data_IF_337894098863
#
_entry.id   IF_337894098863
#
_cell.length_a   1.000
_cell.length_b   1.000
_cell.length_c   1.000
_cell.angle_alpha   90.00
_cell.angle_beta   90.00
_cell.angle_gamma   90.00
#
_symmetry.space_group_name_H-M   'P 1'
#
loop_
_entity.id
_entity.type
_entity.pdbx_description
1 polymer ?
#
# COMPACT_ATOMS: atom_id res chain seq x y z
N UNK A 1 -14.23 23.28 20.73
CA UNK A 1 -14.98 22.11 19.20
C UNK A 1 -14.63 23.21 18.74
N UNK A 2 -14.16 22.99 17.31
CA UNK A 2 -14.03 23.63 16.22
C UNK A 2 -15.18 23.64 15.35
N UNK A 3 -16.18 24.13 14.98
CA UNK A 3 -17.45 23.95 13.73
C UNK A 3 -16.43 23.34 12.46
N UNK A 4 -16.67 22.17 11.77
CA UNK A 4 -15.95 21.99 10.82
C UNK A 4 -16.50 21.61 9.57
N UNK A 5 -17.74 22.42 10.20
CA UNK A 5 -18.63 22.89 8.50
C UNK A 5 -17.66 24.48 7.87
N UNK A 6 -17.38 23.88 6.84
CA UNK A 6 -17.07 25.32 5.78
C UNK A 6 -17.79 25.21 4.36
N UNK A 7 -18.21 26.61 4.57
CA UNK A 7 -18.89 27.21 3.04
C UNK A 7 -18.05 27.93 2.03
N UNK A 8 -18.10 26.91 0.90
CA UNK A 8 -17.35 27.91 -0.33
C UNK A 8 -18.27 28.03 -1.44
N UNK A 9 -17.86 29.13 -2.24
CA UNK A 9 -18.27 29.22 -3.76
C UNK A 9 -17.43 29.92 -4.32
N UNK A 10 -17.92 29.63 -5.70
CA UNK A 10 -16.93 30.07 -7.07
C UNK A 10 -17.37 31.29 -7.19
N UNK A 11 -16.96 32.65 -7.03
CA UNK A 11 -16.88 33.79 -7.49
C UNK A 11 -16.07 34.09 -8.51
N UNK A 12 -16.21 34.39 -9.62
CA UNK A 12 -15.46 35.13 -10.59
C UNK A 12 -14.39 33.69 -10.89
N UNK A 13 -14.67 32.86 -11.09
CA UNK A 13 -13.93 31.62 -11.31
C UNK A 13 -12.67 31.02 -10.16
N UNK A 14 -12.80 31.70 -9.09
CA UNK A 14 -11.85 31.59 -7.68
C UNK A 14 -13.14 31.09 -6.63
N UNK A 15 -12.06 30.13 -5.87
CA UNK A 15 -13.20 29.79 -4.80
C UNK A 15 -13.08 30.83 -3.43
N UNK A 16 -14.06 31.57 -2.91
CA UNK A 16 -13.96 31.83 -2.02
C UNK A 16 -15.03 31.64 -0.65
N UNK A 17 -14.31 31.39 0.35
CA UNK A 17 -14.67 31.08 1.67
C UNK A 17 -16.11 31.85 1.93
N UNK A 18 -16.78 31.11 2.73
CA UNK A 18 -18.39 32.02 2.65
C UNK A 18 -17.86 32.00 4.78
N UNK A 19 -18.58 33.20 4.81
CA UNK A 19 -18.75 32.88 7.19
C UNK A 19 -20.09 32.39 7.01
N UNK A 20 -21.27 32.24 5.97
CA UNK A 20 -22.43 31.62 6.42
C UNK A 20 -23.11 30.88 5.42
N UNK A 21 -23.73 29.95 5.05
CA UNK A 21 -24.66 29.15 4.09
C UNK A 21 -25.30 30.14 2.94
N UNK A 22 -25.25 29.79 1.65
CA UNK A 22 -25.86 30.61 0.80
C UNK A 22 -26.38 29.43 0.10
N UNK A 23 -27.46 29.49 -0.72
CA UNK A 23 -27.68 28.81 -1.83
C UNK A 23 -26.56 28.56 -2.70
N UNK A 24 -26.28 27.66 -3.43
CA UNK A 24 -25.79 27.49 -4.66
C UNK A 24 -23.91 26.94 -4.13
N UNK A 25 -23.74 27.17 -2.60
CA UNK A 25 -22.46 26.59 -2.12
C UNK A 25 -21.62 25.35 -2.25
N UNK A 26 -20.52 24.80 -2.35
CA UNK A 26 -20.07 23.88 -1.71
C UNK A 26 -20.15 23.77 -0.19
N UNK A 27 -20.50 22.67 0.61
CA UNK A 27 -20.03 22.64 1.99
C UNK A 27 -19.49 21.18 1.55
N UNK A 28 -18.07 21.69 2.69
CA UNK A 28 -17.16 21.01 3.19
C UNK A 28 -17.92 20.57 4.87
N UNK A 29 -17.58 19.29 5.03
CA UNK A 29 -17.52 19.06 6.79
C UNK A 29 -16.46 17.38 6.65
N UNK A 30 -15.94 17.98 7.74
CA UNK A 30 -15.08 17.17 8.06
C UNK A 30 -14.85 16.39 9.56
N UNK A 31 -15.57 15.11 9.48
CA UNK A 31 -15.60 14.61 11.02
C UNK A 31 -16.97 15.18 12.05
N UNK A 32 -17.88 15.06 11.10
CA UNK A 32 -18.92 16.32 11.34
C UNK A 32 -19.63 15.44 12.91
N UNK A 33 -19.89 16.60 13.80
CA UNK A 33 -20.63 16.24 14.96
C UNK A 33 -22.49 15.52 14.92
N UNK A 34 -22.93 15.26 15.99
CA UNK A 34 -23.87 14.39 15.97
C UNK A 34 -24.95 16.33 15.57
N UNK A 35 -25.13 17.03 16.33
CA UNK A 35 -25.31 18.31 16.06
C UNK A 35 -25.17 19.00 14.68
N UNK A 36 -24.08 18.92 13.98
CA UNK A 36 -23.79 18.98 12.57
C UNK A 36 -24.55 18.10 11.68
N UNK A 37 -24.80 16.99 11.98
CA UNK A 37 -25.72 16.07 10.96
C UNK A 37 -26.77 16.17 11.04
N UNK A 38 -27.59 17.13 12.42
CA UNK A 38 -28.40 17.48 12.63
C UNK A 38 -29.00 18.33 11.50
N UNK A 39 -28.08 19.32 11.31
CA UNK A 39 -28.28 20.59 10.49
C UNK A 39 -28.35 20.12 9.13
N UNK A 40 -27.51 19.29 8.50
CA UNK A 40 -27.24 18.83 7.33
C UNK A 40 -28.64 18.25 6.96
N UNK A 41 -29.28 17.46 7.57
CA UNK A 41 -30.82 16.69 7.72
C UNK A 41 -31.44 17.82 7.90
N UNK A 42 -31.75 18.90 8.56
CA UNK A 42 -33.28 19.81 8.90
C UNK A 42 -33.07 20.87 8.03
N UNK A 43 -31.47 21.87 7.99
CA UNK A 43 -31.38 22.88 7.19
C UNK A 43 -31.26 22.57 5.64
N UNK A 44 -30.63 21.61 5.25
CA UNK A 44 -30.42 21.31 3.97
C UNK A 44 -31.21 20.24 3.48
N UNK A 45 -31.83 19.21 4.02
CA UNK A 45 -32.71 17.93 3.65
C UNK A 45 -32.51 16.87 2.80
N UNK A 46 -31.00 16.71 4.12
CA UNK A 46 -29.95 15.54 3.30
C UNK A 46 -30.58 14.30 4.75
N UNK A 47 -31.01 13.24 3.46
CA UNK A 47 -31.76 12.30 4.07
C UNK A 47 -30.67 11.69 5.42
N UNK A 48 -31.26 10.90 6.25
CA UNK A 48 -30.51 10.47 7.59
C UNK A 48 -30.06 9.10 6.98
N UNK A 49 -30.34 8.35 5.69
CA UNK A 49 -29.89 6.89 5.53
C UNK A 49 -28.61 7.50 5.03
N UNK A 50 -27.97 8.43 3.72
CA UNK A 50 -27.30 8.70 3.37
C UNK A 50 -25.89 9.67 4.28
N UNK A 51 -27.04 10.65 5.04
CA UNK A 51 -25.38 10.67 6.26
C UNK A 51 -25.16 9.73 7.12
N UNK A 52 -25.70 8.44 7.46
CA UNK A 52 -24.69 7.13 7.57
C UNK A 52 -24.11 6.50 7.12
N UNK A 53 -24.53 6.00 5.49
CA UNK A 53 -23.92 6.06 4.79
C UNK A 53 -22.29 6.57 4.34
N UNK A 54 -22.93 8.04 4.30
CA UNK A 54 -21.53 8.64 4.99
C UNK A 54 -20.33 8.95 5.58
N UNK A 55 -20.81 8.08 6.81
CA UNK A 55 -19.92 8.20 8.16
C UNK A 55 -19.45 6.79 8.31
N UNK A 56 -19.58 5.64 7.15
CA UNK A 56 -18.90 4.16 7.87
C UNK A 56 -17.29 4.34 6.79
N UNK A 57 -16.45 4.04 7.64
CA UNK A 57 -15.17 4.11 7.23
C UNK A 57 -14.69 3.06 6.23
N UNK A 58 -16.11 1.87 6.36
CA UNK A 58 -16.07 0.71 5.77
C UNK A 58 -16.81 1.04 4.21
N UNK A 59 -17.14 2.02 4.38
CA UNK A 59 -18.75 1.68 2.98
C UNK A 59 -17.59 1.79 1.70
N UNK A 60 -18.01 0.99 0.72
CA UNK A 60 -17.17 0.74 -0.39
C UNK A 60 -18.00 2.00 -1.83
N UNK A 61 -17.10 2.36 -2.38
CA UNK A 61 -17.22 3.04 -3.79
C UNK A 61 -18.64 2.81 -4.50
N UNK A 62 -19.82 3.66 -4.35
CA UNK A 62 -20.87 3.67 -4.83
C UNK A 62 -21.58 4.82 -5.31
N UNK A 63 -22.64 5.07 -5.96
CA UNK A 63 -23.79 5.82 -6.20
C UNK A 63 -25.05 5.25 -5.81
N UNK A 64 -25.89 5.90 -4.87
CA UNK A 64 -27.25 5.60 -4.63
C UNK A 64 -27.93 7.34 -4.93
N UNK A 65 -29.38 7.17 -5.09
CA UNK A 65 -30.15 8.15 -5.50
C UNK A 65 -31.26 7.97 -4.60
N UNK A 66 -31.62 8.93 -3.28
CA UNK A 66 -33.18 8.75 -2.46
C UNK A 66 -33.53 10.04 -2.38
N UNK A 67 -34.94 10.00 -3.00
CA UNK A 67 -35.21 11.46 -3.29
C UNK A 67 -34.57 12.64 -4.29
N UNK A 68 -34.42 13.56 -3.63
CA UNK A 68 -33.73 14.54 -4.19
C UNK A 68 -32.54 15.04 -4.41
N UNK A 69 -31.70 13.78 -3.57
CA UNK A 69 -30.18 13.80 -3.09
C UNK A 69 -29.73 12.61 -3.98
N UNK A 70 -28.43 12.73 -4.35
CA UNK A 70 -27.46 12.25 -4.98
C UNK A 70 -26.53 11.86 -4.23
N UNK A 71 -25.94 10.48 -3.45
CA UNK A 71 -24.60 10.40 -3.30
C UNK A 71 -23.83 10.11 -3.65
N UNK A 72 -22.52 9.97 -4.04
CA UNK A 72 -21.44 9.40 -4.48
C UNK A 72 -20.10 9.33 -2.93
N UNK A 73 -20.52 7.61 -2.98
CA UNK A 73 -18.99 7.09 -2.16
C UNK A 73 -17.92 6.82 -3.02
N UNK A 74 -16.72 7.73 -2.90
CA UNK A 74 -15.86 7.09 -3.85
C UNK A 74 -14.47 6.79 -2.77
N UNK A 75 -13.64 6.20 -3.19
CA UNK A 75 -12.27 5.78 -2.13
C UNK A 75 -11.27 6.20 -2.46
N UNK A 76 -10.69 7.51 -1.39
CA UNK A 76 -9.62 8.41 -1.61
C UNK A 76 -8.58 7.87 -1.39
N UNK A 77 -7.00 7.54 -2.21
CA UNK A 77 -5.45 7.38 -1.60
C UNK A 77 -5.54 8.00 -0.71
N UNK A 78 -5.06 7.89 0.45
CA UNK A 78 -3.99 8.56 1.55
C UNK A 78 -2.96 7.58 2.11
N UNK A 79 -1.65 8.46 2.42
CA UNK A 79 -0.21 8.20 3.04
C UNK A 79 -0.81 8.15 4.36
N UNK A 80 -0.40 6.79 5.25
CA UNK A 80 -0.52 7.05 6.48
C UNK A 80 1.07 6.68 6.82
N UNK A 81 1.57 7.61 8.09
CA UNK A 81 2.99 7.53 8.20
C UNK A 81 2.79 6.77 9.92
N UNK A 82 3.23 5.18 9.87
CA UNK A 82 3.38 4.25 11.00
C UNK A 82 4.93 4.39 11.16
N UNK A 83 5.26 5.06 12.41
CA UNK A 83 6.72 5.06 13.10
C UNK A 83 7.51 5.61 11.88
N UNK A 84 8.18 4.50 10.75
CA UNK A 84 9.27 4.73 10.38
C UNK A 84 8.96 4.34 8.51
N UNK A 85 8.01 3.57 8.20
CA UNK A 85 7.43 2.55 7.39
C UNK A 85 6.24 3.88 6.56
N UNK A 86 6.19 4.33 5.58
CA UNK A 86 4.79 4.73 4.77
C UNK A 86 3.95 3.73 4.14
N UNK A 87 2.79 3.75 4.37
CA UNK A 87 1.78 2.99 4.34
C UNK A 87 0.46 3.36 3.28
N UNK A 88 0.10 3.07 2.16
CA UNK A 88 -0.52 3.81 1.43
C UNK A 88 -2.09 3.00 1.84
N UNK A 89 -3.18 3.86 2.22
CA UNK A 89 -4.83 3.21 2.52
C UNK A 89 -5.44 4.19 1.45
N UNK A 90 -6.15 3.75 2.25
CA UNK A 90 -7.93 3.92 1.00
C UNK A 90 -8.48 4.25 2.05
N UNK A 91 -9.70 5.63 2.17
CA UNK A 91 -10.56 6.16 3.18
C UNK A 91 -11.91 6.70 2.03
N UNK A 92 -12.97 6.73 2.73
CA UNK A 92 -14.15 6.63 1.58
C UNK A 92 -14.41 8.48 1.98
N UNK A 93 -14.50 9.07 0.76
CA UNK A 93 -15.37 10.11 0.79
C UNK A 93 -16.53 10.15 -0.05
N UNK A 94 -17.87 10.99 0.84
CA UNK A 94 -18.76 10.69 0.19
C UNK A 94 -18.91 12.53 0.13
N UNK A 95 -19.96 12.90 -1.01
CA UNK A 95 -20.17 13.57 -2.46
C UNK A 95 -21.35 13.70 -2.25
N UNK A 96 -22.38 14.44 -1.82
CA UNK A 96 -23.47 14.41 -1.76
C UNK A 96 -24.30 15.71 -2.78
N UNK A 97 -24.96 15.97 -4.26
CA UNK A 97 -25.68 16.38 -4.63
C UNK A 97 -27.46 16.73 -4.37
N UNK A 98 -27.35 17.74 -3.56
CA UNK A 98 -28.63 18.45 -3.28
C UNK A 98 -29.24 19.00 -4.30
N UNK A 99 -30.66 19.52 -4.47
CA UNK A 99 -31.25 20.53 -5.26
C UNK A 99 -30.44 22.06 -5.02
N UNK A 100 -30.30 21.95 -4.08
CA UNK A 100 -29.24 23.35 -4.25
C UNK A 100 -27.87 23.54 -4.04
N UNK A 101 -27.03 22.24 -3.66
CA UNK A 101 -25.61 22.53 -2.89
C UNK A 101 -25.20 20.79 -3.02
N UNK A 102 -23.63 20.99 -3.34
CA UNK A 102 -22.85 19.87 -3.25
C UNK A 102 -22.28 20.07 -1.69
N UNK A 103 -22.17 18.87 -1.20
CA UNK A 103 -21.73 18.61 0.16
C UNK A 103 -20.87 17.19 -0.09
N UNK A 104 -19.83 17.88 0.59
CA UNK A 104 -19.03 16.45 0.95
C UNK A 104 -18.79 16.35 2.52
N UNK A 105 -18.28 14.55 2.63
CA UNK A 105 -18.18 14.51 4.29
C UNK A 105 -16.97 13.74 3.94
N UNK A 106 -16.17 13.90 4.59
CA UNK A 106 -14.88 13.21 5.26
C UNK A 106 -15.00 13.13 6.65
N UNK A 107 -14.07 11.99 7.42
CA UNK A 107 -13.91 11.31 8.60
C UNK A 107 -12.66 12.05 8.91
N UNK A 108 -11.70 12.45 8.23
CA UNK A 108 -10.24 12.48 8.25
C UNK A 108 -9.89 13.98 6.96
N UNK A 109 -9.12 14.48 7.62
CA UNK A 109 -8.29 15.61 6.69
C UNK A 109 -7.91 14.86 5.33
N UNK A 110 -8.68 15.88 4.31
CA UNK A 110 -8.66 15.04 3.14
C UNK A 110 -7.93 16.21 2.09
N UNK A 111 -6.31 15.61 1.48
CA UNK A 111 -5.42 16.73 1.00
C UNK A 111 -5.93 17.53 -0.66
N UNK A 112 -6.66 15.78 -0.87
CA UNK A 112 -7.51 16.35 -2.25
C UNK A 112 -8.53 17.43 -2.09
N UNK A 113 -9.48 17.39 -1.09
CA UNK A 113 -10.32 18.92 -0.68
C UNK A 113 -10.02 19.66 -0.49
N UNK A 114 -8.34 19.47 0.24
CA UNK A 114 -7.90 21.26 0.68
C UNK A 114 -7.56 21.64 -0.68
N UNK A 115 -7.23 21.06 -1.72
CA UNK A 115 -7.17 21.37 -3.17
C UNK A 115 -8.24 22.06 -3.77
N UNK A 116 -9.41 21.99 -3.37
CA UNK A 116 -10.39 22.56 -3.58
C UNK A 116 -10.65 23.96 -3.08
N UNK A 117 -10.55 23.36 -1.53
CA UNK A 117 -10.29 24.39 -0.81
C UNK A 117 -9.63 26.49 -1.55
N UNK A 118 -8.72 25.70 -1.53
CA UNK A 118 -7.63 26.86 -1.73
C UNK A 118 -7.44 27.35 -2.86
N UNK A 119 -8.41 26.19 -3.97
CA UNK A 119 -8.63 26.94 -5.24
C UNK A 119 -7.48 26.63 -6.30
N UNK A 120 -6.96 25.72 -6.01
CA UNK A 120 -5.57 25.22 -6.85
C UNK A 120 -6.47 24.92 -7.72
N UNK A 121 -7.81 24.29 -7.88
CA UNK A 121 -8.50 23.33 -8.97
C UNK A 121 -8.36 24.13 -10.14
N UNK A 122 -8.49 24.95 -10.99
CA UNK A 122 -8.97 25.33 -12.05
C UNK A 122 -10.19 24.31 -12.70
N UNK A 123 -11.09 25.51 -13.07
CA UNK A 123 -12.84 25.28 -13.40
C UNK A 123 -13.23 24.20 -12.79
N UNK A 124 -13.25 24.30 -11.21
CA UNK A 124 -13.97 23.84 -10.44
C UNK A 124 -15.07 24.46 -10.43
N UNK A 125 -16.09 24.62 -10.85
CA UNK A 125 -17.60 25.57 -10.07
C UNK A 125 -18.67 25.16 -9.33
N UNK A 126 -19.00 25.65 -8.25
CA UNK A 126 -20.02 25.17 -7.65
C UNK A 126 -21.51 25.20 -8.24
N UNK A 127 -21.40 25.95 -9.19
CA UNK A 127 -22.31 26.35 -10.02
C UNK A 127 -22.84 24.98 -10.82
N UNK A 128 -22.19 24.07 -11.26
CA UNK A 128 -21.93 23.14 -11.98
C UNK A 128 -21.40 21.49 -11.42
N UNK A 129 -22.53 21.21 -10.86
CA UNK A 129 -22.25 20.19 -9.63
C UNK A 129 -21.65 19.38 -10.19
N UNK A 130 -22.27 18.55 -11.80
CA UNK A 130 -21.66 17.19 -12.12
C UNK A 130 -20.36 17.38 -12.21
N UNK A 131 -20.24 18.65 -12.75
CA UNK A 131 -18.31 18.84 -13.32
C UNK A 131 -17.91 18.66 -11.86
N UNK A 132 -18.18 19.53 -10.75
CA UNK A 132 -17.34 19.81 -9.44
C UNK A 132 -16.96 18.27 -9.17
N UNK A 133 -18.17 17.49 -9.08
CA UNK A 133 -17.79 16.00 -8.81
C UNK A 133 -16.57 15.44 -9.72
N UNK A 134 -16.72 15.69 -11.23
CA UNK A 134 -15.69 14.93 -12.04
C UNK A 134 -14.66 15.49 -12.01
N UNK A 135 -14.39 16.56 -11.12
CA UNK A 135 -12.96 17.13 -11.16
C UNK A 135 -12.58 16.59 -9.93
N UNK A 136 -13.22 16.63 -9.03
CA UNK A 136 -13.02 15.54 -7.75
C UNK A 136 -12.59 13.87 -8.31
N UNK A 137 -13.11 13.63 -8.75
CA UNK A 137 -12.93 12.21 -9.63
C UNK A 137 -11.48 12.16 -10.26
N UNK A 138 -10.75 13.56 -10.97
CA UNK A 138 -10.19 13.45 -11.79
C UNK A 138 -8.99 13.67 -11.06
N UNK A 139 -8.66 14.53 -9.68
CA UNK A 139 -8.32 14.75 -8.95
C UNK A 139 -7.92 13.52 -7.65
N UNK A 140 -8.40 12.60 -7.39
CA UNK A 140 -8.91 11.25 -6.69
C UNK A 140 -7.67 10.68 -7.68
N UNK A 141 -8.33 10.29 -9.41
CA UNK A 141 -7.17 9.22 -10.10
C UNK A 141 -5.88 9.82 -10.20
N UNK A 142 -5.65 11.18 -10.43
CA UNK A 142 -4.33 11.79 -10.42
C UNK A 142 -3.38 11.19 -8.99
N UNK A 143 -4.08 11.56 -8.06
CA UNK A 143 -3.27 11.08 -6.53
C UNK A 143 -2.71 9.48 -6.96
N UNK A 144 -4.22 8.71 -7.65
CA UNK A 144 -3.87 7.31 -7.28
C UNK A 144 -2.35 7.19 -8.41
N UNK A 145 -2.53 7.56 -9.20
CA UNK A 145 -1.59 7.68 -10.40
C UNK A 145 -0.13 8.18 -9.83
N UNK A 146 -0.16 9.54 -9.25
CA UNK A 146 1.10 10.09 -7.85
C UNK A 146 1.60 8.75 -6.83
N UNK A 147 0.86 7.88 -6.36
CA UNK A 147 1.28 7.04 -5.13
C UNK A 147 1.41 5.55 -5.52
N UNK A 148 0.74 5.42 -7.02
CA UNK A 148 1.89 4.34 -7.70
C UNK A 148 2.55 4.55 -8.27
N UNK A 149 3.22 5.57 -8.64
CA UNK A 149 4.79 6.41 -9.38
C UNK A 149 5.66 6.35 -7.47
N UNK A 150 5.06 6.65 -6.87
CA UNK A 150 5.89 6.46 -5.74
C UNK A 150 6.32 5.34 -4.98
N UNK A 151 5.17 4.19 -4.71
CA UNK A 151 5.18 2.82 -4.49
C UNK A 151 6.33 2.14 -5.07
N UNK A 152 6.53 2.04 -6.74
CA UNK A 152 7.44 1.79 -7.75
C UNK A 152 8.90 2.03 -7.16
N UNK A 153 9.34 3.50 -7.12
CA UNK A 153 10.74 4.00 -6.37
C UNK A 153 10.82 3.69 -5.03
N UNK A 154 9.91 3.56 -4.36
CA UNK A 154 9.98 2.53 -2.77
C UNK A 154 10.11 1.23 -3.16
N UNK A 155 9.31 0.25 -3.43
CA UNK A 155 9.24 -0.96 -4.21
C UNK A 155 11.55 -1.35 -4.34
N UNK A 156 11.54 -0.72 -5.65
CA UNK A 156 12.76 -0.55 -6.48
C UNK A 156 13.87 -0.43 -5.18
N UNK A 157 14.20 1.13 -4.41
CA UNK A 157 15.30 1.10 -3.33
C UNK A 157 15.17 -0.23 -2.43
N UNK A 158 13.69 -0.76 -1.88
CA UNK A 158 14.14 -1.88 -0.73
C UNK A 158 14.55 -3.24 -1.35
N UNK A 159 13.78 -3.74 -2.62
CA UNK A 159 14.54 -4.56 -3.68
C UNK A 159 16.20 -4.60 -3.84
N UNK A 160 16.44 -3.44 -3.99
CA UNK A 160 18.32 -3.37 -4.20
C UNK A 160 18.80 -3.30 -2.60
N UNK A 161 18.22 -3.25 -1.24
CA UNK A 161 18.53 -3.48 0.21
C UNK A 161 18.90 -4.55 -0.09
N UNK A 162 17.42 -5.16 0.06
CA UNK A 162 17.37 -6.27 0.33
C UNK A 162 18.34 -7.51 -0.40
N UNK A 163 18.93 -7.10 -1.71
CA UNK A 163 19.36 -7.81 -2.55
C UNK A 163 21.41 -7.52 -1.76
N UNK A 164 21.63 -6.60 -1.36
CA UNK A 164 22.76 -6.77 -0.25
C UNK A 164 22.51 -6.71 0.91
N UNK A 165 21.75 -6.78 1.61
CA UNK A 165 22.04 -7.45 3.31
C UNK A 165 20.98 -8.39 3.91
N UNK A 166 19.86 -8.80 2.50
CA UNK A 166 19.23 -10.01 3.12
C UNK A 166 18.54 -9.69 4.64
N UNK A 167 18.12 -8.27 4.74
CA UNK A 167 17.29 -8.28 6.36
C UNK A 167 16.08 -8.41 6.08
N UNK A 168 15.31 -8.55 7.30
CA UNK A 168 13.86 -9.18 7.80
C UNK A 168 13.49 -7.61 7.27
N UNK A 169 13.72 -6.60 8.10
CA UNK A 169 13.46 -5.21 7.61
C UNK A 169 12.78 -5.09 6.37
N UNK A 170 13.53 -4.88 5.40
CA UNK A 170 13.37 -4.80 4.11
C UNK A 170 12.16 -5.77 3.56
N UNK A 171 12.02 -7.02 3.71
CA UNK A 171 11.04 -7.98 3.46
C UNK A 171 9.44 -7.67 3.96
N UNK A 172 9.79 -7.28 5.40
CA UNK A 172 8.28 -6.59 6.00
C UNK A 172 7.99 -5.29 5.08
N UNK A 173 9.15 -4.45 4.89
CA UNK A 173 8.57 -3.32 4.11
C UNK A 173 8.11 -3.56 2.78
N UNK A 174 8.21 -4.68 2.32
CA UNK A 174 8.01 -4.91 0.66
C UNK A 174 6.29 -5.52 1.16
N UNK A 175 5.92 -6.53 2.48
CA UNK A 175 4.91 -6.67 2.67
C UNK A 175 3.77 -5.65 2.85
N UNK A 176 4.32 -4.96 3.40
CA UNK A 176 3.38 -3.24 3.47
C UNK A 176 3.28 -3.34 2.33
N UNK A 177 3.90 -2.87 1.17
CA UNK A 177 3.91 -2.20 -0.37
C UNK A 177 2.69 -2.94 -1.10
N UNK A 178 3.12 -4.15 -0.76
CA UNK A 178 2.24 -5.22 -1.02
C UNK A 178 0.49 -4.98 -0.83
N UNK A 179 0.39 -4.75 0.55
CA UNK A 179 -0.93 -4.65 1.79
C UNK A 179 -1.68 -3.61 0.43
N UNK A 180 -0.52 -2.53 0.42
CA UNK A 180 -0.86 -0.90 0.03
C UNK A 180 -1.48 -1.66 -1.22
N UNK A 181 -0.65 -2.08 -1.94
CA UNK A 181 -1.19 -1.99 -3.51
C UNK A 181 -2.72 -2.84 -3.45
N UNK A 182 -2.82 -4.40 -2.80
CA UNK A 182 -4.46 -4.44 -2.48
C UNK A 182 -5.27 -3.26 -2.50
N UNK A 183 -5.12 -2.78 -1.60
CA UNK A 183 -5.97 -1.33 -1.08
C UNK A 183 -6.15 -0.61 -2.15
N UNK A 184 -5.20 -0.19 -2.61
CA UNK A 184 -5.67 0.76 -3.93
C UNK A 184 -6.06 -0.09 -5.43
N UNK A 185 -5.42 -1.04 -5.53
CA UNK A 185 -6.21 -2.02 -6.72
C UNK A 185 -7.58 -2.01 -6.68
N UNK A 186 -8.09 -2.50 -4.88
CA UNK A 186 -9.65 -2.69 -4.63
C UNK A 186 -10.33 -2.22 -4.86
N UNK A 187 -9.81 -0.61 -4.75
CA UNK A 187 -10.49 0.87 -4.45
C UNK A 187 -10.92 1.26 -5.91
N UNK A 188 -9.34 1.56 -6.62
CA UNK A 188 -9.84 1.78 -7.53
C UNK A 188 -10.48 1.14 -8.48
N UNK A 189 -10.91 0.25 -8.81
CA UNK A 189 -11.98 -1.40 -9.48
C UNK A 189 -13.04 -0.94 -8.69
N UNK A 190 -13.76 -0.29 -7.57
CA UNK A 190 -14.75 0.29 -7.14
C UNK A 190 -14.77 1.64 -7.54
N UNK A 191 -13.96 2.20 -7.40
CA UNK A 191 -14.10 3.64 -8.04
C UNK A 191 -14.69 3.39 -10.06
N UNK A 192 -13.81 2.81 -10.53
CA UNK A 192 -14.11 2.47 -11.97
C UNK A 192 -15.77 2.23 -12.19
N UNK A 193 -16.46 1.38 -11.19
CA UNK A 193 -17.39 0.63 -11.35
C UNK A 193 -18.73 2.03 -11.26
N UNK A 194 -17.77 2.57 -9.89
CA UNK A 194 -18.82 3.38 -9.74
C UNK A 194 -18.85 4.81 -10.55
N UNK A 195 -18.07 5.22 -11.62
CA UNK A 195 -17.55 6.17 -12.81
C UNK A 195 -18.30 5.49 -14.14
N UNK A 196 -18.64 4.08 -14.09
CA UNK A 196 -19.30 3.69 -15.37
C UNK A 196 -20.60 3.96 -15.42
N UNK A 197 -20.89 3.75 -13.80
CA UNK A 197 -22.88 4.05 -13.54
C UNK A 197 -22.90 5.33 -13.98
N UNK A 198 -22.09 6.02 -13.34
CA UNK A 198 -22.60 7.84 -13.70
C UNK A 198 -21.97 8.46 -15.15
N UNK A 199 -21.36 7.46 -16.22
CA UNK A 199 -21.15 7.90 -17.27
C UNK A 199 -22.67 7.12 -18.23
N UNK A 200 -23.31 6.66 -17.48
CA UNK A 200 -24.59 5.68 -18.35
C UNK A 200 -25.72 7.10 -18.10
N UNK A 201 -25.12 7.91 -17.36
CA UNK A 201 -26.20 8.77 -17.18
C UNK A 201 -27.77 9.23 -16.42
N UNK A 202 -27.96 7.92 -15.97
CA UNK A 202 -29.56 8.08 -15.07
C UNK A 202 -29.72 8.44 -14.37
N UNK A 203 -28.49 8.80 -13.43
CA UNK A 203 -28.26 9.61 -12.27
C UNK A 203 -28.55 10.91 -11.77
N UNK A 204 -27.65 11.17 -12.86
CA UNK A 204 -27.37 12.92 -12.76
C UNK A 204 -27.45 13.16 -14.26
N UNK A 205 -27.64 14.74 -14.41
CA UNK A 205 -27.68 15.46 -15.94
C UNK A 205 -26.44 15.61 -16.00
N UNK A 206 -26.05 15.10 -17.25
CA UNK A 206 -24.83 15.35 -17.83
C UNK A 206 -24.54 16.33 -19.22
N UNK A 207 -24.18 17.47 -18.93
CA UNK A 207 -23.57 17.93 -20.61
C UNK A 207 -22.55 17.18 -21.46
N UNK A 208 -22.59 18.14 -22.18
CA UNK A 208 -21.17 17.55 -23.60
C UNK A 208 -20.01 17.58 -23.22
N UNK A 209 -19.60 18.82 -22.60
CA UNK A 209 -18.43 18.50 -21.86
C UNK A 209 -18.01 18.21 -20.46
N UNK A 210 -19.46 16.87 -20.25
CA UNK A 210 -19.26 16.31 -18.59
C UNK A 210 -18.55 15.20 -19.53
N UNK A 211 -19.84 14.37 -20.45
CA UNK A 211 -19.23 13.29 -21.16
C UNK A 211 -17.50 13.33 -21.00
N UNK A 212 -17.03 14.51 -21.79
CA UNK A 212 -15.63 14.05 -22.57
C UNK A 212 -14.41 14.42 -21.21
N UNK A 213 -14.97 14.73 -20.04
CA UNK A 213 -14.53 14.55 -18.63
C UNK A 213 -14.26 13.52 -18.38
N UNK A 214 -15.66 12.75 -17.92
CA UNK A 214 -15.94 11.64 -17.35
C UNK A 214 -15.28 10.31 -18.39
N UNK A 215 -14.76 10.90 -19.87
CA UNK A 215 -14.21 9.78 -20.62
C UNK A 215 -12.62 9.66 -20.06
N UNK A 216 -12.04 11.29 -20.28
CA UNK A 216 -10.74 11.04 -19.52
C UNK A 216 -10.29 10.51 -18.16
N UNK A 217 -11.08 10.85 -17.38
CA UNK A 217 -10.96 9.94 -15.95
C UNK A 217 -11.39 8.48 -15.82
N UNK A 218 -12.24 8.23 -16.79
CA UNK A 218 -11.87 6.38 -17.06
C UNK A 218 -10.49 6.26 -17.81
N UNK A 219 -10.09 6.47 -18.88
CA UNK A 219 -9.17 6.27 -19.07
C UNK A 219 -7.44 6.59 -18.16
N UNK A 220 -7.57 7.38 -17.24
CA UNK A 220 -6.54 7.55 -16.71
C UNK A 220 -6.50 6.53 -15.12
N UNK A 221 -7.97 6.55 -14.93
CA UNK A 221 -8.21 5.28 -14.00
C UNK A 221 -7.77 4.18 -14.49
N UNK A 222 -8.68 3.73 -15.83
CA UNK A 222 -7.84 2.32 -16.17
C UNK A 222 -6.60 2.40 -16.08
N UNK A 223 -5.94 3.20 -16.23
CA UNK A 223 -4.29 3.27 -16.92
C UNK A 223 -3.71 2.83 -14.91
N UNK A 224 -4.66 3.57 -13.82
CA UNK A 224 -4.23 3.44 -12.37
C UNK A 224 -4.37 1.65 -12.30
N UNK A 225 -5.26 1.03 -12.76
CA UNK A 225 -5.27 0.07 -12.40
C UNK A 225 -4.54 -0.98 -12.96
N UNK A 226 -4.08 -0.62 -13.94
CA UNK A 226 -3.40 -1.95 -14.74
C UNK A 226 -2.16 -1.41 -14.51
N UNK A 227 -1.55 -0.73 -13.84
CA UNK A 227 -0.62 -0.28 -13.66
C UNK A 227 -0.35 -1.10 -11.88
N UNK A 228 -1.62 -0.44 -11.23
CA UNK A 228 -1.32 -1.20 -9.69
C UNK A 228 -1.31 -2.72 -9.76
N UNK A 229 -2.14 -3.42 -10.96
CA UNK A 229 -1.75 -5.11 -11.40
C UNK A 229 -0.71 -5.09 -11.58
N UNK A 230 -0.11 -4.84 -12.30
CA UNK A 230 1.51 -4.58 -12.91
C UNK A 230 2.24 -4.89 -11.97
N UNK A 231 2.09 -3.39 -10.65
CA UNK A 231 3.30 -3.76 -9.50
C UNK A 231 2.96 -4.89 -8.18
N UNK A 232 1.72 -4.91 -8.37
CA UNK A 232 1.48 -6.27 -7.57
C UNK A 232 2.36 -7.90 -7.65
N UNK A 233 1.82 -8.08 -8.74
CA UNK A 233 2.44 -9.17 -10.02
C UNK A 233 3.71 -9.51 -9.83
N UNK A 234 4.73 -8.12 -10.12
CA UNK A 234 6.18 -8.31 -9.95
C UNK A 234 6.54 -8.03 -8.90
N UNK A 235 5.68 -7.35 -7.16
CA UNK A 235 6.07 -7.02 -6.27
C UNK A 235 6.03 -8.79 -5.26
N UNK A 236 4.91 -9.74 -5.89
CA UNK A 236 4.42 -11.38 -5.65
C UNK A 236 5.39 -11.86 -6.07
N UNK A 237 6.09 -12.04 -7.24
CA UNK A 237 7.34 -12.80 -7.79
C UNK A 237 8.49 -12.24 -7.55
N UNK A 238 9.04 -11.14 -6.82
CA UNK A 238 10.19 -10.67 -6.96
C UNK A 238 9.71 -11.44 -5.24
N UNK A 239 9.11 -11.45 -4.53
CA UNK A 239 8.75 -11.87 -3.02
C UNK A 239 9.27 -13.67 -3.21
N UNK A 240 8.75 -14.28 -3.96
CA UNK A 240 8.73 -15.72 -4.25
C UNK A 240 10.32 -15.75 -4.61
N UNK A 241 10.75 -15.05 -5.75
CA UNK A 241 12.40 -15.15 -5.74
C UNK A 241 13.00 -14.84 -4.92
N UNK A 242 12.57 -13.60 -3.76
CA UNK A 242 13.31 -13.89 -2.79
C UNK A 242 13.86 -14.90 -1.49
N UNK A 243 12.63 -15.35 -1.27
CA UNK A 243 12.19 -16.56 -0.55
C UNK A 243 13.14 -17.68 -0.73
N UNK A 244 13.03 -18.10 -2.25
CA UNK A 244 13.64 -19.33 -2.88
C UNK A 244 15.42 -18.36 -2.65
N UNK A 245 15.89 -17.21 -2.39
CA UNK A 245 17.19 -17.45 -2.41
C UNK A 245 17.65 -16.97 -0.93
N UNK A 246 16.72 -16.91 -0.13
CA UNK A 246 16.95 -17.28 1.14
C UNK A 246 17.28 -18.53 1.40
N UNK A 247 16.21 -19.31 1.41
CA UNK A 247 16.19 -20.89 1.41
C UNK A 247 17.49 -21.18 0.67
N UNK A 248 17.91 -21.17 -0.47
CA UNK A 248 19.14 -21.18 -0.87
C UNK A 248 20.58 -20.91 0.07
N UNK A 249 20.67 -19.72 0.22
CA UNK A 249 21.63 -19.19 1.58
C UNK A 249 21.92 -19.77 2.74
N UNK A 250 20.85 -20.32 3.13
CA UNK A 250 20.38 -21.02 4.30
C UNK A 250 20.86 -22.61 3.78
N UNK A 251 20.73 -22.70 2.81
CA UNK A 251 20.97 -24.41 2.60
C UNK A 251 23.05 -24.08 2.35
N UNK A 252 23.71 -23.05 1.78
CA UNK A 252 24.78 -23.04 1.79
C UNK A 252 25.59 -23.07 3.17
N UNK A 253 25.07 -22.00 3.80
CA UNK A 253 24.99 -22.08 5.47
C UNK A 253 25.56 -23.52 5.84
N UNK A 254 24.11 -24.00 6.15
CA UNK A 254 24.20 -25.51 6.70
C UNK A 254 25.69 -26.74 5.88
N UNK A 255 25.49 -26.63 4.88
CA UNK A 255 26.63 -27.02 4.15
C UNK A 255 27.73 -27.26 4.63
N UNK A 256 28.26 -25.34 4.61
CA UNK A 256 29.41 -25.39 5.31
C UNK A 256 29.34 -25.35 6.76
N UNK A 257 28.60 -25.41 8.16
CA UNK A 257 28.87 -25.25 9.01
C UNK A 257 28.65 -26.96 9.18
N UNK A 258 28.43 -28.05 8.55
CA UNK A 258 28.10 -29.22 8.89
C UNK A 258 29.11 -29.72 8.41
N UNK A 259 30.20 -29.62 7.27
CA UNK A 259 31.48 -29.64 6.99
C UNK A 259 32.86 -28.95 7.58
N UNK A 260 32.49 -28.24 8.22
CA UNK A 260 33.69 -27.79 9.22
C UNK A 260 33.14 -28.54 10.37
N UNK A 261 31.91 -28.98 11.10
CA UNK A 261 31.75 -29.86 12.22
C UNK A 261 32.12 -30.99 11.47
N UNK A 262 32.18 -31.81 10.41
CA UNK A 262 32.92 -32.87 9.63
C UNK A 262 34.10 -33.07 9.89
N UNK A 263 34.94 -32.00 9.52
CA UNK A 263 36.39 -32.05 9.42
C UNK A 263 36.98 -32.20 11.16
N UNK A 264 36.07 -31.62 11.93
CA UNK A 264 36.78 -31.15 13.39
C UNK A 264 36.32 -32.23 14.35
N UNK A 265 35.18 -32.94 13.57
CA UNK A 265 35.09 -34.37 14.68
C UNK A 265 36.57 -35.38 14.01
N UNK A 266 37.46 -35.55 13.70
CA UNK A 266 38.27 -36.03 12.93
C UNK A 266 39.52 -36.38 14.00
N UNK A 267 39.34 -35.03 14.36
CA UNK A 267 40.67 -34.94 15.54
C UNK A 267 40.46 -35.72 16.85
N UNK A 268 38.73 -35.32 17.24
CA UNK A 268 38.42 -35.68 18.47
C UNK A 268 38.14 -37.19 18.61
N UNK A 269 37.78 -37.69 17.55
CA UNK A 269 37.30 -38.85 17.39
C UNK A 269 38.94 -39.99 17.62
N UNK A 270 39.95 -39.33 16.87
CA UNK A 270 41.49 -39.94 17.46
C UNK A 270 41.75 -39.72 18.62
N UNK A 271 42.00 -38.44 19.15
CA UNK A 271 42.30 -38.41 20.47
C UNK A 271 41.65 -39.17 21.52
N UNK A 272 40.30 -39.35 21.22
CA UNK A 272 39.09 -40.05 22.09
C UNK A 272 39.59 -41.60 22.32
N UNK A 273 39.89 -42.14 20.94
CA UNK A 273 40.42 -43.76 21.08
C UNK A 273 41.69 -43.89 21.32
N UNK A 274 42.34 -42.99 21.09
CA UNK A 274 44.32 -42.83 21.78
C UNK A 274 44.40 -42.58 22.91
N UNK A 275 43.12 -41.42 23.52
CA UNK A 275 42.96 -41.68 25.30
C UNK A 275 42.35 -42.59 25.88
N UNK A 276 41.82 -43.15 25.58
CA UNK A 276 41.33 -44.93 26.51
C UNK A 276 42.02 -45.69 26.05
N UNK A 277 42.93 -45.65 25.55
CA UNK A 277 44.15 -46.67 25.78
C UNK A 277 45.32 -46.25 26.03
N UNK A 278 45.95 -47.02 27.02
CA UNK A 278 46.98 -46.79 27.88
C UNK A 278 48.19 -47.32 26.74
N UNK A 279 48.87 -46.68 25.83
CA UNK A 279 50.02 -46.80 24.83
C UNK A 279 50.98 -46.91 25.13
N UNK A 280 51.21 -47.90 25.89
CA UNK A 280 52.79 -48.87 26.68
C UNK A 280 53.39 -49.42 25.90
N UNK A 281 52.13 -50.14 24.63
CA UNK A 281 52.78 -51.68 23.92
C UNK A 281 52.24 -51.33 22.54
N UNK A 282 52.15 -50.57 22.16
CA UNK A 282 52.07 -50.33 20.54
C UNK A 282 53.65 -50.09 19.98
N UNK A 283 54.01 -50.12 18.73
CA UNK A 283 55.10 -50.97 18.27
C UNK A 283 56.12 -49.64 18.12
N UNK A 284 56.89 -49.57 17.71
CA UNK A 284 57.77 -48.68 17.91
C UNK A 284 57.29 -46.78 16.87
N UNK A 285 56.29 -47.21 15.68
CA UNK A 285 55.84 -45.92 15.24
C UNK A 285 54.51 -45.37 15.74
N UNK A 286 54.16 -46.61 16.20
CA UNK A 286 52.57 -45.89 16.23
C UNK A 286 52.12 -45.46 17.80
N UNK A 287 53.37 -45.62 19.11
CA UNK A 287 53.78 -45.15 19.86
C UNK A 287 53.86 -43.99 20.13
N UNK A 288 54.31 -43.34 18.82
CA UNK A 288 54.96 -42.09 19.12
C UNK A 288 53.90 -41.08 19.08
N UNK A 289 54.30 -39.76 20.04
CA UNK A 289 53.12 -39.20 20.02
C UNK A 289 52.77 -38.09 19.23
N UNK A 290 53.13 -38.24 18.34
CA UNK A 290 53.04 -36.79 17.28
C UNK A 290 52.35 -38.05 15.72
N UNK A 291 52.06 -39.36 16.31
CA UNK A 291 51.84 -40.54 15.10
C UNK A 291 49.87 -40.21 15.38
N UNK A 292 49.16 -39.72 16.32
CA UNK A 292 47.92 -39.71 16.25
C UNK A 292 47.53 -38.08 15.40
N UNK A 293 48.45 -37.18 15.90
CA UNK A 293 48.52 -35.75 15.25
C UNK A 293 48.26 -35.96 13.63
N UNK A 294 49.39 -36.54 13.17
CA UNK A 294 50.05 -36.41 11.75
C UNK A 294 48.55 -37.54 11.15
N UNK A 295 47.89 -38.80 11.63
CA UNK A 295 46.87 -39.64 10.84
C UNK A 295 45.58 -38.32 11.18
N UNK A 296 45.40 -37.52 11.73
CA UNK A 296 44.28 -36.67 11.72
C UNK A 296 44.39 -36.20 10.81
N UNK A 297 45.28 -34.96 10.45
CA UNK A 297 45.82 -34.31 9.78
C UNK A 297 45.70 -34.50 8.42
N UNK A 298 46.08 -35.95 8.49
CA UNK A 298 45.92 -36.40 6.89
C UNK A 298 44.71 -36.79 6.72
N UNK A 299 43.83 -37.49 7.33
CA UNK A 299 42.60 -37.90 7.25
C UNK A 299 41.23 -36.18 6.96
N UNK A 300 41.92 -35.09 7.83
CA UNK A 300 40.79 -33.84 7.36
C UNK A 300 41.60 -33.73 6.39
N UNK A 301 42.93 -33.73 5.56
CA UNK A 301 42.77 -33.22 4.40
C UNK A 301 42.44 -34.04 2.89
N UNK A 302 42.41 -35.31 3.12
CA UNK A 302 41.49 -36.29 2.54
C UNK A 302 39.52 -35.44 2.45
N UNK A 303 39.13 -35.76 3.97
CA UNK A 303 38.12 -35.29 3.89
C UNK A 303 37.42 -33.69 3.27
N UNK A 304 38.36 -32.51 3.56
CA UNK A 304 38.20 -31.83 2.61
C UNK A 304 38.38 -32.00 1.56
N UNK A 305 39.03 -32.16 0.82
CA UNK A 305 39.51 -32.51 -0.59
C UNK A 305 37.77 -33.11 -0.79
N UNK A 306 37.47 -34.23 -0.17
CA UNK A 306 36.18 -34.87 -0.60
C UNK A 306 34.94 -33.83 -0.53
N UNK A 307 34.57 -33.07 0.41
CA UNK A 307 33.62 -31.86 0.98
C UNK A 307 33.85 -31.24 -0.79
N UNK A 308 35.12 -30.85 -0.54
CA UNK A 308 35.19 -29.82 -2.07
C UNK A 308 34.86 -30.52 -3.22
N UNK A 309 34.99 -31.81 -3.30
CA UNK A 309 34.54 -31.70 -4.81
C UNK A 309 32.92 -32.09 -4.83
N UNK A 310 32.12 -32.57 -3.92
CA UNK A 310 30.68 -32.69 -3.91
C UNK A 310 30.11 -30.87 -3.71
N UNK A 311 30.76 -30.07 -3.82
CA UNK A 311 30.04 -28.50 -3.48
C UNK A 311 29.57 -28.08 -1.83
N UNK A 312 30.43 -28.97 -0.90
CA UNK A 312 29.72 -28.39 0.25
C UNK A 312 30.69 -27.93 1.61
N UNK A 313 31.75 -27.45 0.44
CA UNK A 313 32.76 -25.86 1.17
C UNK A 313 32.99 -25.00 0.03
#
# INVERSE_FOLDING_TARGET
>A
MFTIITYYKTVNGHTENLKTYEKGCWINCIAPTYAEMELLTDELGVEPAILRASLDEEESSHIDQEEDNTLFIIDIPVVQRQEKNLSYITLPLAIIITNNNIITISLHDNPIIAEFEEGVVKNANTDFKTQFVLHIMERVTAKYLQYLKQIDKITHRAEQELRKSMKNKQLLQLLEIEKSLVYLSASLKSNDITMQKIKRGRLIKMYDEDVELIEDVLIEMRQAIDMSAIHLNILSSSMDAFSSVISNNLNIVMKTLTSITLILSIPTIISGYYGMNNITDWGTITGTWWFPFALSLSLMLILYIILKRKDMV
#
